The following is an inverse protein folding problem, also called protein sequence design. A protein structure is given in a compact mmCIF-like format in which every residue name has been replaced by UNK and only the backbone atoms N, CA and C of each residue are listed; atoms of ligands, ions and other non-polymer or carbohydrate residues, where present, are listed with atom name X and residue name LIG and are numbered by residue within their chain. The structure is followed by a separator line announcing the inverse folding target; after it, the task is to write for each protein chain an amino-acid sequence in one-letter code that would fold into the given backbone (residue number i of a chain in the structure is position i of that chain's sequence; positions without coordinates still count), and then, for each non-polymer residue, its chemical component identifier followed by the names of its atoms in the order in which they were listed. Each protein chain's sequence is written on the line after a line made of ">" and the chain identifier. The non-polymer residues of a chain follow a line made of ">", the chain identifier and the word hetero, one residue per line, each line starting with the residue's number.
data_IF_454085461492
#
_entry.id   IF_454085461492
#
_cell.length_a   1.000
_cell.length_b   1.000
_cell.length_c   1.000
_cell.angle_alpha   90.00
_cell.angle_beta   90.00
_cell.angle_gamma   90.00
#
_symmetry.space_group_name_H-M   'P 1'
#
loop_
_entity.id
_entity.type
_entity.pdbx_description
1 polymer ?
#
# COMPACT_ATOMS: atom_id res chain seq x y z
N UNK A 1 11.81 -2.02 -11.38
CA UNK A 1 11.01 -1.60 -11.30
C UNK A 1 10.14 -1.74 -12.20
N UNK A 2 9.23 -0.83 -12.72
CA UNK A 2 8.14 -1.09 -13.56
C UNK A 2 8.08 -2.40 -15.09
N UNK A 3 9.33 -2.78 -15.15
CA UNK A 3 8.92 -3.84 -16.34
C UNK A 3 8.96 -5.46 -15.48
N UNK A 4 9.49 -5.54 -14.27
CA UNK A 4 9.08 -6.37 -13.25
C UNK A 4 7.84 -6.61 -12.60
N UNK A 5 6.93 -5.38 -12.58
CA UNK A 5 5.38 -5.02 -11.93
C UNK A 5 5.06 -5.89 -13.36
N UNK A 6 5.20 -5.17 -14.54
CA UNK A 6 4.45 -5.38 -15.93
C UNK A 6 4.06 -7.04 -16.15
N UNK A 7 5.69 -7.83 -15.99
CA UNK A 7 5.52 -9.15 -16.35
C UNK A 7 4.73 -9.70 -15.00
N UNK A 8 4.88 -9.55 -13.89
CA UNK A 8 3.89 -9.77 -12.94
C UNK A 8 2.10 -10.06 -12.65
N UNK A 9 2.01 -8.75 -13.82
CA UNK A 9 1.00 -8.26 -13.82
C UNK A 9 0.26 -8.88 -15.09
N UNK A 10 0.83 -9.13 -16.23
CA UNK A 10 0.43 -9.90 -17.53
C UNK A 10 -0.96 -10.96 -16.97
N UNK A 11 -0.33 -12.08 -16.55
CA UNK A 11 -0.89 -13.01 -16.21
C UNK A 11 -2.79 -12.66 -15.50
N UNK A 12 -2.97 -11.70 -14.92
CA UNK A 12 -4.52 -10.78 -14.47
C UNK A 12 -5.10 -10.66 -15.30
N UNK A 13 -4.71 -10.12 -16.26
CA UNK A 13 -5.65 -9.53 -17.31
C UNK A 13 -5.21 -8.04 -17.75
N UNK A 14 -5.93 -6.96 -17.51
CA UNK A 14 -5.77 -5.54 -17.63
C UNK A 14 -5.45 -4.92 -16.45
N UNK A 15 -4.09 -4.28 -16.56
CA UNK A 15 -3.63 -3.62 -15.25
C UNK A 15 -2.71 -2.24 -16.00
N UNK A 16 -3.13 -1.19 -15.16
CA UNK A 16 -2.37 -0.05 -14.86
C UNK A 16 -1.13 -0.30 -13.69
N UNK A 17 -0.21 0.39 -13.64
CA UNK A 17 0.94 1.31 -13.04
C UNK A 17 1.08 3.00 -12.86
N UNK A 18 0.63 2.85 -11.32
CA UNK A 18 0.48 4.28 -11.12
C UNK A 18 1.06 4.34 -10.36
N UNK A 19 2.53 5.29 -10.95
CA UNK A 19 3.73 6.20 -9.96
C UNK A 19 2.52 7.37 -9.46
N UNK A 20 3.51 7.47 -8.07
CA UNK A 20 2.79 8.60 -7.08
C UNK A 20 4.54 9.33 -6.92
N UNK A 21 4.53 10.32 -7.11
CA UNK A 21 5.73 10.92 -7.24
C UNK A 21 6.15 12.54 -5.85
N UNK A 22 5.88 11.67 -5.04
CA UNK A 22 5.93 12.82 -3.68
C UNK A 22 7.37 14.13 -3.90
N UNK A 23 7.96 14.33 -5.06
CA UNK A 23 8.17 15.66 -5.48
C UNK A 23 10.29 15.18 -5.22
N UNK A 24 10.47 14.23 -6.14
CA UNK A 24 11.43 13.62 -5.72
C UNK A 24 12.59 14.54 -6.27
N UNK A 25 13.97 14.97 -5.60
CA UNK A 25 14.43 15.80 -5.64
C UNK A 25 15.62 15.44 -7.19
N UNK A 26 15.56 14.13 -7.23
CA UNK A 26 17.12 13.24 -8.44
C UNK A 26 16.13 12.71 -9.39
N UNK A 27 16.51 12.06 -10.39
CA UNK A 27 16.24 11.39 -11.49
C UNK A 27 14.93 10.62 -11.68
N UNK A 28 14.47 10.56 -10.81
CA UNK A 28 13.09 9.61 -10.51
C UNK A 28 11.72 10.21 -11.35
N UNK A 29 11.50 11.47 -11.28
CA UNK A 29 10.32 11.92 -12.28
C UNK A 29 10.64 12.14 -13.23
N UNK A 30 11.73 12.17 -13.52
CA UNK A 30 12.62 12.44 -15.47
C UNK A 30 11.91 10.80 -16.34
N UNK A 31 12.74 9.99 -15.52
CA UNK A 31 12.12 8.26 -15.59
C UNK A 31 11.07 7.73 -15.41
N UNK A 32 10.34 8.46 -14.42
CA UNK A 32 8.89 7.44 -14.71
C UNK A 32 7.96 8.63 -16.10
N UNK A 33 8.51 9.70 -16.11
CA UNK A 33 8.11 10.04 -17.47
C UNK A 33 8.19 9.40 -18.97
N UNK A 34 9.48 8.89 -19.36
CA UNK A 34 10.00 8.62 -20.05
C UNK A 34 9.50 7.09 -19.78
N UNK A 35 8.95 6.41 -18.97
CA UNK A 35 8.33 4.83 -19.02
C UNK A 35 6.75 5.14 -19.62
N UNK A 36 6.26 6.11 -19.02
CA UNK A 36 4.69 6.88 -19.51
C UNK A 36 4.59 6.76 -20.95
N UNK A 37 5.82 7.89 -20.96
CA UNK A 37 5.49 7.48 -22.96
C UNK A 37 5.73 6.70 -23.71
N UNK A 38 6.05 5.54 -23.26
CA UNK A 38 6.76 4.07 -23.81
C UNK A 38 5.80 3.18 -23.70
N UNK A 39 5.12 3.42 -22.37
CA UNK A 39 3.91 2.51 -22.16
C UNK A 39 2.60 3.00 -21.56
N UNK A 40 1.29 2.72 -22.40
CA UNK A 40 0.02 3.16 -21.95
C UNK A 40 -0.49 2.65 -20.80
N UNK A 41 0.23 1.83 -19.90
CA UNK A 41 -0.18 1.18 -19.04
C UNK A 41 0.37 1.97 -17.91
N UNK A 42 1.51 2.78 -18.11
CA UNK A 42 2.32 3.40 -16.89
C UNK A 42 1.49 4.76 -16.97
N UNK A 43 0.87 5.19 -15.87
CA UNK A 43 0.47 6.55 -15.32
C UNK A 43 1.48 7.38 -14.30
N UNK A 44 1.31 8.39 -14.00
CA UNK A 44 2.02 9.20 -12.91
C UNK A 44 0.91 9.92 -12.48
N UNK A 45 1.42 10.50 -11.00
CA UNK A 45 1.09 11.87 -10.82
C UNK A 45 2.42 12.36 -9.98
N UNK A 46 2.21 13.78 -10.15
CA UNK A 46 3.63 14.45 -9.58
C UNK A 46 3.33 15.19 -8.83
N UNK A 47 3.52 15.47 -7.48
CA UNK A 47 3.46 16.47 -6.34
C UNK A 47 4.46 17.43 -6.51
N UNK A 48 3.72 18.41 -6.34
CA UNK A 48 4.37 20.23 -6.46
C UNK A 48 5.45 20.55 -5.23
N UNK A 49 5.25 19.88 -4.62
CA UNK A 49 6.38 19.52 -3.32
C UNK A 49 6.12 18.17 -2.33
N UNK A 50 7.24 18.01 -1.39
CA UNK A 50 6.70 17.11 -0.71
C UNK A 50 5.76 16.88 0.27
N UNK A 51 4.21 16.25 0.39
CA UNK A 51 3.49 16.09 1.00
C UNK A 51 3.35 14.82 2.30
N UNK A 52 4.13 14.12 2.37
CA UNK A 52 4.45 12.82 2.31
C UNK A 52 4.00 11.41 2.18
N UNK A 53 4.23 10.45 2.53
CA UNK A 53 3.90 9.15 1.87
C UNK A 53 2.30 8.92 1.74
N UNK A 54 1.63 8.98 3.78
CA UNK A 54 0.28 9.07 2.98
C UNK A 54 -0.50 9.94 2.22
N UNK A 55 -0.18 10.86 2.36
CA UNK A 55 -0.71 11.36 1.18
C UNK A 55 -0.48 10.99 -0.39
N UNK A 56 0.87 10.97 -0.43
CA UNK A 56 1.04 9.58 -1.91
C UNK A 56 0.10 8.54 -1.88
N UNK A 57 0.28 8.04 -0.92
CA UNK A 57 -0.71 6.81 -0.67
C UNK A 57 -2.38 6.74 -1.49
N UNK A 58 -2.60 8.13 -0.37
CA UNK A 58 -3.84 8.45 -0.53
C UNK A 58 -4.38 8.97 -2.37
N UNK A 59 -3.43 9.45 -3.36
CA UNK A 59 -3.65 10.31 -4.25
C UNK A 59 -3.39 9.14 -5.28
N UNK A 60 -2.51 8.11 -4.52
CA UNK A 60 -2.71 6.36 -5.76
C UNK A 60 -4.39 5.73 -5.26
N UNK A 61 -4.45 5.07 -4.46
CA UNK A 61 -6.33 5.04 -4.56
C UNK A 61 -7.27 6.49 -4.86
N UNK A 62 -7.04 7.42 -5.44
CA UNK A 62 -7.78 8.60 -5.69
C UNK A 62 -7.82 8.12 -7.13
N UNK A 63 -6.57 7.71 -7.70
CA UNK A 63 -6.52 7.53 -9.55
C UNK A 63 -6.01 6.49 -9.79
N UNK A 64 -6.55 5.41 -9.12
CA UNK A 64 -6.45 4.08 -9.65
C UNK A 64 -8.16 3.63 -9.73
N UNK A 65 -8.36 2.68 -11.22
CA UNK A 65 -8.70 2.65 -11.82
C UNK A 65 -9.23 1.42 -12.04
N UNK A 66 -8.36 0.47 -11.20
CA UNK A 66 -8.42 -1.40 -11.12
C UNK A 66 -9.85 -1.98 -10.57
N UNK A 67 -10.07 -2.45 -10.92
CA UNK A 67 -11.07 -3.37 -9.66
C UNK A 67 -10.63 -4.05 -8.30
N UNK A 68 -8.94 -4.11 -8.27
CA UNK A 68 -8.45 -4.24 -6.97
C UNK A 68 -7.18 -3.38 -7.34
N UNK A 69 -6.61 -2.37 -6.41
CA UNK A 69 -5.47 -1.84 -6.33
C UNK A 69 -4.87 -2.68 -4.94
N UNK A 70 -3.17 -2.72 -5.72
CA UNK A 70 -2.34 -2.72 -4.98
C UNK A 70 -1.38 -1.56 -4.66
N UNK A 71 -1.16 -1.62 -3.18
CA UNK A 71 -0.09 -0.36 -2.66
C UNK A 71 0.93 -1.15 -2.59
N UNK A 72 2.03 -0.56 -2.67
CA UNK A 72 3.51 -0.97 -2.75
C UNK A 72 4.70 0.04 -2.33
N UNK A 73 5.73 0.13 -1.76
CA UNK A 73 7.05 1.11 -2.31
C UNK A 73 7.73 0.65 -3.15
N UNK A 74 8.18 1.69 -3.51
CA UNK A 74 9.45 1.31 -4.87
C UNK A 74 10.83 1.09 -4.50
N UNK A 75 10.96 0.38 -3.29
CA UNK A 75 12.51 0.04 -2.47
C UNK A 75 12.95 -1.23 -2.82
N UNK A 76 12.07 -2.02 -3.33
CA UNK A 76 12.00 -3.70 -2.96
C UNK A 76 11.88 -4.09 -1.90
N UNK A 77 11.69 -3.21 -0.57
CA UNK A 77 11.37 -4.27 0.43
C UNK A 77 10.65 -4.77 0.28
N UNK A 78 9.47 -4.34 -0.45
CA UNK A 78 7.93 -5.45 -0.59
C UNK A 78 8.39 -5.60 -2.02
N UNK A 79 8.58 -7.54 -1.96
CA UNK A 79 8.77 -8.55 -2.56
C UNK A 79 7.57 -8.50 -3.77
N UNK A 80 7.54 -8.43 -5.04
CA UNK A 80 7.02 -7.89 -6.10
C UNK A 80 5.86 -9.32 -6.45
N UNK A 81 6.65 -10.74 -6.46
CA UNK A 81 6.26 -11.48 -6.33
C UNK A 81 4.87 -11.81 -5.82
N UNK A 82 4.56 -11.28 -4.34
CA UNK A 82 4.15 -11.62 -3.62
C UNK A 82 2.65 -11.19 -4.24
N UNK A 83 2.61 -10.26 -5.40
CA UNK A 83 1.51 -9.82 -5.78
C UNK A 83 -0.01 -10.59 -6.16
N UNK A 84 0.71 -11.77 -6.85
CA UNK A 84 -0.26 -13.11 -7.34
C UNK A 84 -0.86 -13.80 -6.10
N UNK A 85 -0.01 -14.14 -4.64
CA UNK A 85 -0.73 -14.27 -3.88
C UNK A 85 -1.92 -13.29 -3.47
N UNK A 86 -1.59 -12.34 -3.06
CA UNK A 86 -2.54 -10.81 -2.90
C UNK A 86 -3.88 -11.16 -3.81
N UNK A 87 -3.55 -11.33 -5.02
CA UNK A 87 -4.81 -11.41 -5.84
C UNK A 87 -5.64 -12.59 -5.80
N UNK A 88 -4.41 -13.29 -5.88
CA UNK A 88 -5.36 -15.16 -5.67
C UNK A 88 -6.37 -14.76 -4.23
N UNK A 89 -5.95 -13.89 -3.30
CA UNK A 89 -6.61 -13.99 -2.08
C UNK A 89 -8.02 -13.22 -1.98
N UNK A 90 -7.84 -12.37 -3.09
CA UNK A 90 -8.52 -11.11 -3.04
C UNK A 90 -9.79 -11.70 -4.49
N UNK A 91 -9.29 -12.69 -5.54
CA UNK A 91 -10.65 -13.55 -6.27
C UNK A 91 -11.60 -14.68 -5.19
N UNK A 92 -10.87 -15.07 -4.24
CA UNK A 92 -11.55 -15.60 -3.20
C UNK A 92 -12.31 -15.23 -1.97
N UNK A 93 -12.75 -13.60 -2.19
CA UNK A 93 -13.51 -13.04 -1.68
C UNK A 93 -13.11 -12.08 -0.29
N UNK A 94 -11.63 -11.84 -0.66
CA UNK A 94 -10.74 -11.18 0.45
C UNK A 94 -11.20 -9.34 -0.28
N UNK A 95 -11.65 -8.18 0.57
CA UNK A 95 -11.95 -7.29 -0.16
C UNK A 95 -10.49 -6.24 0.45
N UNK A 96 -10.25 -6.51 1.45
CA UNK A 96 -8.53 -6.27 2.24
C UNK A 96 -7.70 -7.11 2.22
N UNK A 97 -6.68 -7.51 1.64
CA UNK A 97 -5.51 -8.38 1.94
C UNK A 97 -3.99 -7.55 2.25
N UNK A 98 -3.74 -7.87 3.71
CA UNK A 98 -2.75 -7.02 4.11
C UNK A 98 -1.47 -7.77 4.28
N UNK A 99 -0.64 -7.20 4.19
CA UNK A 99 1.08 -8.01 4.45
C UNK A 99 1.33 -7.68 5.70
N UNK A 100 1.88 -8.64 6.34
CA UNK A 100 3.20 -8.56 7.49
C UNK A 100 4.17 -9.09 6.90
N UNK A 101 5.85 -8.42 7.73
CA UNK A 101 6.74 -9.16 7.69
C UNK A 101 7.11 -9.93 8.72
N UNK A 102 8.06 -11.57 8.48
CA UNK A 102 8.05 -12.00 9.79
C UNK A 102 9.23 -11.82 10.36
N UNK A 103 10.09 -10.77 10.12
CA UNK A 103 10.94 -10.19 11.08
C UNK A 103 11.03 -9.09 11.80
N UNK A 104 9.49 -8.59 11.92
CA UNK A 104 9.17 -7.28 12.63
C UNK A 104 9.36 -7.47 14.18
N UNK A 105 9.54 -8.84 14.53
CA UNK A 105 9.46 -8.83 16.11
C UNK A 105 10.97 -9.53 16.57
N UNK A 106 11.93 -10.44 15.61
CA UNK A 106 13.00 -10.71 16.46
C UNK A 106 13.92 -9.91 16.37
N UNK A 107 14.55 -8.85 16.32
CA UNK A 107 15.45 -8.07 15.79
C UNK A 107 15.34 -6.50 17.15
N UNK A 108 14.21 -6.50 17.48
CA UNK A 108 14.29 -5.54 18.47
C UNK A 108 14.79 -5.73 19.94
N UNK A 109 15.77 -4.70 20.11
CA UNK A 109 16.98 -4.02 21.30
C UNK A 109 15.45 -4.59 22.79
N UNK A 110 15.50 -4.80 23.54
CA UNK A 110 14.66 -5.59 24.59
C UNK A 110 13.66 -4.30 25.16
N UNK A 111 14.56 -2.83 25.12
CA UNK A 111 14.09 -1.87 25.40
C UNK A 111 13.18 -0.87 24.67
N UNK A 112 13.44 -1.21 23.54
CA UNK A 112 12.70 -0.52 22.25
C UNK A 112 11.45 -1.55 22.37
N UNK A 113 11.24 -3.02 22.20
CA UNK A 113 10.21 -3.53 22.35
C UNK A 113 9.43 -3.46 22.81
N UNK A 114 9.73 -2.53 25.04
CA UNK A 114 9.18 -2.66 25.55
C UNK A 114 8.59 -1.29 25.59
N UNK A 115 9.12 -0.09 24.81
CA UNK A 115 8.38 0.92 24.27
C UNK A 115 7.63 1.11 23.28
N UNK A 116 7.96 -0.03 22.68
CA UNK A 116 6.79 -0.18 21.58
C UNK A 116 5.91 -1.29 21.96
N UNK A 117 5.45 -1.73 22.61
CA UNK A 117 4.44 -2.44 23.46
C UNK A 117 3.62 -1.63 23.90
N UNK A 118 4.08 -0.61 25.09
CA UNK A 118 3.37 0.26 25.43
C UNK A 118 3.00 1.05 24.54
N UNK A 119 3.35 1.75 23.10
CA UNK A 119 2.81 2.48 22.48
C UNK A 119 1.61 2.53 21.61
N UNK A 120 1.59 0.74 21.81
CA UNK A 120 0.49 -0.07 20.74
C UNK A 120 -0.33 -0.46 21.62
N UNK A 121 -0.58 -0.53 22.91
CA UNK A 121 -1.43 -0.68 23.87
C UNK A 121 -1.82 0.69 24.73
N UNK A 122 -0.86 2.02 24.39
CA UNK A 122 -2.05 3.13 24.26
C UNK A 122 -2.94 3.35 23.36
N UNK A 123 -2.51 3.22 21.90
CA UNK A 123 -2.87 3.21 20.60
C UNK A 123 -4.34 2.66 21.13
N UNK A 124 -4.36 1.18 21.28
CA UNK A 124 -5.16 0.48 21.40
C UNK A 124 -6.30 0.73 22.54
N UNK A 125 -6.12 1.47 23.72
CA UNK A 125 -6.81 1.83 24.54
C UNK A 125 -7.17 3.27 24.10
N UNK A 126 -7.11 3.91 23.00
CA UNK A 126 -7.20 5.13 23.11
C UNK A 126 -8.55 4.71 21.50
N UNK A 127 -7.85 3.91 20.74
CA UNK A 127 -9.02 3.69 19.48
C UNK A 127 -9.09 2.14 19.15
N UNK A 128 -10.43 2.12 18.84
CA UNK A 128 -11.15 0.96 17.97
C UNK A 128 -10.22 -0.13 17.37
N UNK A 129 -9.45 0.56 17.22
CA UNK A 129 -8.80 -0.03 15.75
C UNK A 129 -6.97 -0.83 16.70
N UNK A 130 -6.87 -2.16 16.49
CA UNK A 130 -5.74 -2.63 17.00
C UNK A 130 -4.89 -2.50 16.08
N UNK A 131 -3.46 -2.38 15.97
CA UNK A 131 -2.44 -2.16 14.72
C UNK A 131 -1.81 -3.24 14.98
N UNK A 132 -1.97 -4.53 14.19
CA UNK A 132 -0.64 -5.51 14.80
C UNK A 132 0.89 -5.28 13.91
N UNK A 133 1.83 -5.15 15.09
CA UNK A 133 3.40 -4.74 15.00
C UNK A 133 3.42 -5.80 13.31
N UNK A 134 4.21 -5.22 12.98
CA UNK A 134 5.20 -5.43 11.44
C UNK A 134 3.83 -5.43 10.09
N UNK A 135 2.92 -4.58 10.24
CA UNK A 135 1.92 -4.09 9.63
C UNK A 135 2.81 -3.76 8.33
N UNK A 136 2.43 -3.86 7.03
CA UNK A 136 3.30 -2.92 6.48
C UNK A 136 1.92 -2.11 5.56
N UNK A 137 2.96 -1.24 4.37
CA UNK A 137 1.72 -0.50 3.46
C UNK A 137 1.47 -1.69 2.47
N UNK A 138 2.19 -2.72 1.80
CA UNK A 138 2.45 -3.50 0.95
C UNK A 138 0.59 -3.65 1.56
N UNK A 139 -0.32 -3.80 0.26
CA UNK A 139 -1.95 -4.46 0.46
C UNK A 139 -2.28 -4.39 -0.44
N UNK A 140 -3.38 -5.16 -0.64
CA UNK A 140 -4.44 -5.05 -1.60
C UNK A 140 -5.76 -4.74 -1.51
N UNK A 141 -6.91 -3.40 -2.26
CA UNK A 141 -7.98 -3.60 -1.64
C UNK A 141 -8.67 -3.99 -2.80
N UNK A 142 -9.96 -4.29 -2.54
CA UNK A 142 -10.74 -3.93 -3.78
C UNK A 142 -11.39 -2.67 -4.15
N UNK A 143 -11.83 -2.75 -5.20
CA UNK A 143 -12.98 -1.24 -5.77
C UNK A 143 -13.82 -0.73 -4.46
N UNK A 144 -14.51 -1.76 -4.06
CA UNK A 144 -15.19 -1.63 -2.64
C UNK A 144 -14.72 -0.56 -2.06
N UNK A 145 -13.61 -1.26 -1.33
CA UNK A 145 -12.96 -0.66 -0.10
C UNK A 145 -12.25 0.85 -0.38
N UNK A 146 -11.96 0.66 -1.93
CA UNK A 146 -10.73 1.98 -2.13
C UNK A 146 -12.18 2.88 -2.14
N UNK A 147 -13.41 3.02 -2.91
CA UNK A 147 -14.11 4.04 -2.92
C UNK A 147 -14.86 4.30 -1.98
N UNK A 148 -15.05 3.61 -0.65
CA UNK A 148 -15.43 3.84 0.90
C UNK A 148 -14.19 4.49 1.32
N UNK A 149 -12.71 4.59 1.60
CA UNK A 149 -11.77 5.24 1.58
C UNK A 149 -11.97 6.14 0.64
N UNK A 150 -11.94 6.69 -0.20
CA UNK A 150 -11.88 7.58 -0.95
C UNK A 150 -13.22 8.79 -0.64
N UNK A 151 -14.43 8.13 -0.07
CA UNK A 151 -15.51 8.97 0.26
C UNK A 151 -15.21 10.01 1.83
N UNK A 152 -14.09 9.39 2.52
CA UNK A 152 -13.51 10.37 3.09
C UNK A 152 -13.14 11.54 3.34
N UNK A 153 -13.53 12.51 3.69
CA UNK A 153 -13.11 13.89 3.03
C UNK A 153 -11.78 14.18 4.26
N UNK A 154 -11.14 13.78 5.30
CA UNK A 154 -10.05 13.85 6.16
C UNK A 154 -9.11 14.24 5.24
N UNK A 155 -8.19 14.92 5.78
CA UNK A 155 -6.87 14.91 4.78
C UNK A 155 -5.97 14.31 5.18
N UNK A 156 -6.11 14.04 6.64
CA UNK A 156 -5.04 13.47 7.37
C UNK A 156 -5.40 11.99 8.06
N UNK A 157 -5.50 10.48 6.55
CA UNK A 157 -5.58 9.02 6.49
C UNK A 157 -4.65 8.31 7.07
N UNK A 158 -4.91 8.02 8.21
CA UNK A 158 -3.76 6.61 8.50
C UNK A 158 -4.40 5.22 7.84
N UNK A 159 -4.34 5.15 6.79
CA UNK A 159 -4.52 3.87 5.83
C UNK A 159 -4.50 3.07 6.40
N UNK A 160 -3.27 2.69 7.41
CA UNK A 160 -3.37 0.94 8.30
C UNK A 160 -4.29 1.24 9.37
N UNK A 161 -4.69 1.59 9.71
CA UNK A 161 -6.20 1.94 10.65
C UNK A 161 -7.17 1.93 10.00
N UNK A 162 -7.14 2.31 9.42
CA UNK A 162 -8.40 2.60 8.51
C UNK A 162 -9.26 1.55 7.82
N UNK A 163 -8.41 0.82 7.03
CA UNK A 163 -8.26 -0.64 5.90
C UNK A 163 -9.22 -1.25 7.15
N UNK A 164 -8.49 -1.64 8.70
CA UNK A 164 -9.21 -2.32 9.55
C UNK A 164 -10.62 -1.97 9.97
N UNK A 165 -10.75 -0.75 10.21
CA UNK A 165 -11.18 0.26 10.98
C UNK A 165 -12.97 -0.61 10.01
N UNK A 166 -12.47 -0.41 8.89
CA UNK A 166 -13.43 -0.41 8.08
C UNK A 166 -14.75 -1.64 7.99
N UNK A 167 -13.70 -2.83 8.66
CA UNK A 167 -14.45 -4.18 8.41
C UNK A 167 -14.51 -4.88 7.82
N UNK A 168 -13.81 -4.52 6.77
CA UNK A 168 -14.08 -5.33 5.38
C UNK A 168 -13.66 -6.86 5.92
N UNK A 169 -14.05 -7.92 5.12
CA UNK A 169 -13.43 -9.33 4.44
C UNK A 169 -11.56 -9.20 4.64
N UNK A 170 -10.90 -9.41 5.48
CA UNK A 170 -9.86 -9.46 6.02
C UNK A 170 -8.75 -10.26 5.65
N UNK A 171 -8.20 -10.86 4.49
CA UNK A 171 -7.13 -11.66 4.77
C UNK A 171 -5.56 -11.20 4.66
N UNK A 172 -4.74 -11.77 5.41
CA UNK A 172 -3.24 -12.09 5.69
C UNK A 172 -2.37 -12.51 5.28
N UNK A 173 -1.54 -12.04 4.54
CA UNK A 173 -0.43 -13.14 4.20
C UNK A 173 1.02 -12.52 4.93
N UNK A 174 2.02 -13.30 4.86
CA UNK A 174 3.16 -12.67 5.59
C UNK A 174 4.31 -13.10 4.80
N UNK A 175 5.42 -12.00 4.71
CA UNK A 175 6.44 -12.49 3.57
C UNK A 175 7.73 -12.12 4.74
#
# INVERSE_FOLDING_TARGET
>A
MAARLAEIAAPFGRFEILFIDDCSTDGTLAEVKTLAEHDPRIRFVAFTRNFGHQAALRAGLRYARGDAVVLMDCDFEHPPELIAELVAAWREGAKVVATRREDGEADLPPLKGLTSRLYYRLLDAIGDVRIEPGSADFLLLDRTAVDTINGFETRDLFLRGLVRWLGYPLAKLTF
#
